data_IF_272308623304
#
_entry.id   IF_272308623304
#
_cell.length_a   1.000
_cell.length_b   1.000
_cell.length_c   1.000
_cell.angle_alpha   90.00
_cell.angle_beta   90.00
_cell.angle_gamma   90.00
#
_symmetry.space_group_name_H-M   'P 1'
#
loop_
_entity.id
_entity.type
_entity.pdbx_description
1 polymer ?
#
# COMPACT_ATOMS: atom_id res chain seq x y z
N UNK A 1 22.99 14.01 -20.86
CA UNK A 1 21.24 13.50 -20.46
C UNK A 1 21.07 12.10 -20.17
N UNK A 2 21.23 11.40 -21.56
CA UNK A 2 20.85 9.84 -21.55
C UNK A 2 21.25 9.11 -19.99
N UNK A 3 22.34 9.46 -19.54
CA UNK A 3 22.70 8.37 -18.19
C UNK A 3 21.85 8.77 -17.14
N UNK A 4 21.23 9.90 -17.19
CA UNK A 4 20.20 10.54 -15.96
C UNK A 4 19.04 9.71 -16.33
N UNK A 5 18.37 9.78 -17.04
CA UNK A 5 17.12 9.11 -17.16
C UNK A 5 17.55 7.51 -17.23
N UNK A 6 18.77 6.71 -17.28
CA UNK A 6 18.27 5.07 -17.33
C UNK A 6 18.87 5.31 -15.47
N UNK A 7 19.67 6.39 -14.44
CA UNK A 7 19.55 6.05 -13.46
C UNK A 7 17.85 6.20 -12.75
N UNK A 8 17.46 7.30 -13.08
CA UNK A 8 15.70 7.46 -12.36
C UNK A 8 15.31 6.63 -13.01
N UNK A 9 15.14 5.73 -13.88
CA UNK A 9 14.47 4.33 -14.20
C UNK A 9 14.42 3.30 -13.62
N UNK A 10 15.52 3.03 -13.50
CA UNK A 10 16.20 2.18 -11.94
C UNK A 10 15.41 2.35 -10.77
N UNK A 11 15.66 4.01 -10.42
CA UNK A 11 15.23 3.99 -8.95
C UNK A 11 13.67 4.52 -8.92
N UNK A 12 12.98 4.52 -10.26
CA UNK A 12 11.79 4.48 -9.98
C UNK A 12 10.75 3.01 -10.24
N UNK A 13 11.59 2.03 -10.88
CA UNK A 13 11.70 0.43 -10.62
C UNK A 13 11.57 0.28 -9.52
N UNK A 14 12.57 0.34 -8.73
CA UNK A 14 13.16 -0.18 -7.50
C UNK A 14 11.82 0.02 -6.91
N UNK A 15 11.67 1.71 -6.50
CA UNK A 15 10.71 1.88 -5.55
C UNK A 15 9.26 1.75 -5.76
N UNK A 16 8.28 1.50 -7.12
CA UNK A 16 7.63 0.66 -7.42
C UNK A 16 7.59 -0.56 -7.11
N UNK A 17 8.54 -1.61 -7.55
CA UNK A 17 8.90 -3.05 -6.96
C UNK A 17 8.86 -3.23 -5.13
N UNK A 18 9.22 -2.07 -4.63
CA UNK A 18 9.38 -2.15 -3.04
C UNK A 18 7.98 -1.98 -2.75
N UNK A 19 7.13 -0.84 -2.84
CA UNK A 19 6.06 -0.96 -2.59
C UNK A 19 5.39 -2.19 -2.61
N UNK A 20 5.06 -2.78 -4.24
CA UNK A 20 4.42 -3.96 -3.91
C UNK A 20 4.91 -5.27 -3.01
N UNK A 21 6.37 -5.82 -3.52
CA UNK A 21 6.76 -6.64 -2.81
C UNK A 21 6.19 -6.43 -1.05
N UNK A 22 7.00 -5.01 -0.37
CA UNK A 22 6.23 -4.93 0.60
C UNK A 22 5.20 -5.01 1.68
N UNK A 23 3.64 -4.63 0.38
CA UNK A 23 2.33 -4.40 0.11
C UNK A 23 1.96 -5.84 0.61
N UNK A 24 3.17 -7.08 -0.18
CA UNK A 24 2.70 -8.43 -0.94
C UNK A 24 2.40 -8.92 0.45
N UNK A 25 4.03 -8.70 1.42
CA UNK A 25 4.82 -9.49 2.55
C UNK A 25 2.95 -8.84 3.78
N UNK A 26 2.81 -7.72 3.87
CA UNK A 26 1.67 -7.28 4.54
C UNK A 26 0.35 -8.05 4.53
N UNK A 27 -0.28 -8.47 3.00
CA UNK A 27 -1.23 -9.38 3.08
C UNK A 27 -1.33 -10.53 3.30
N UNK A 28 0.14 -10.89 2.88
CA UNK A 28 0.54 -13.01 3.58
C UNK A 28 -0.08 -12.69 5.11
N UNK A 29 1.18 -11.92 5.48
CA UNK A 29 1.02 -11.86 7.18
C UNK A 29 -0.36 -11.52 7.54
N UNK A 30 -1.55 -10.36 7.45
CA UNK A 30 -2.44 -10.39 7.76
C UNK A 30 -3.86 -11.95 7.27
N UNK A 31 -3.29 -12.38 6.08
CA UNK A 31 -3.71 -13.46 5.79
C UNK A 31 -3.60 -14.82 6.77
N UNK A 32 -1.88 -15.12 7.09
CA UNK A 32 -1.82 -15.60 8.68
C UNK A 32 -2.36 -15.66 9.57
N UNK A 33 -2.61 -14.36 9.90
CA UNK A 33 -3.27 -14.42 11.55
C UNK A 33 -4.71 -14.46 11.63
N UNK A 34 -5.26 -14.14 10.04
CA UNK A 34 -6.52 -14.61 10.12
C UNK A 34 -6.66 -16.08 10.35
N UNK A 35 -6.56 -16.80 9.13
CA UNK A 35 -6.05 -17.94 9.37
C UNK A 35 -6.20 -18.58 10.71
N UNK A 36 -4.97 -17.97 11.27
CA UNK A 36 -4.67 -18.82 13.21
C UNK A 36 -5.98 -18.16 13.55
N UNK A 37 -6.64 -17.17 13.75
CA UNK A 37 -7.97 -16.72 14.06
C UNK A 37 -9.18 -17.52 13.71
N UNK A 38 -8.87 -17.88 12.75
CA UNK A 38 -10.37 -18.54 12.18
C UNK A 38 -10.03 -20.51 12.51
N UNK A 39 -8.91 -20.53 13.52
CA UNK A 39 -8.41 -22.16 13.78
C UNK A 39 -8.32 -22.84 12.48
N UNK A 40 -8.05 -22.30 11.14
CA UNK A 40 -7.76 -23.53 10.59
C UNK A 40 -6.46 -24.18 10.39
N UNK A 41 -6.42 -25.49 10.64
CA UNK A 41 -5.51 -26.47 10.57
C UNK A 41 -4.86 -26.86 9.36
N UNK A 42 -5.72 -26.96 8.50
CA UNK A 42 -4.92 -27.18 6.91
C UNK A 42 -4.77 -26.03 5.58
N UNK A 43 -3.00 -26.00 5.63
CA UNK A 43 -2.57 -24.65 4.97
C UNK A 43 -3.87 -24.72 3.63
N UNK A 44 -3.98 -25.41 2.75
CA UNK A 44 -4.92 -25.62 1.68
C UNK A 44 -6.34 -24.76 1.83
N UNK A 45 -6.99 -24.83 2.68
CA UNK A 45 -7.99 -24.05 3.20
C UNK A 45 -7.77 -22.84 3.84
N UNK A 46 -6.72 -22.61 4.60
CA UNK A 46 -6.24 -21.36 5.27
C UNK A 46 -5.69 -20.55 3.49
N UNK A 47 -5.25 -20.85 2.62
CA UNK A 47 -4.98 -20.18 1.32
C UNK A 47 -6.07 -20.03 0.57
N UNK A 48 -7.05 -20.93 0.55
CA UNK A 48 -8.29 -20.79 -0.12
C UNK A 48 -9.17 -19.73 0.01
N UNK A 49 -9.91 -19.67 1.59
CA UNK A 49 -10.05 -18.78 2.23
C UNK A 49 -9.67 -17.36 2.17
N UNK A 50 -8.39 -16.86 2.70
CA UNK A 50 -7.53 -15.62 2.27
C UNK A 50 -7.77 -15.28 0.81
N UNK A 51 -7.17 -16.11 0.07
CA UNK A 51 -7.23 -16.35 -2.11
C UNK A 51 -8.55 -15.34 -2.28
N UNK A 52 -9.31 -16.00 -1.56
CA UNK A 52 -11.06 -15.88 -2.07
C UNK A 52 -11.35 -14.01 -1.29
N UNK A 53 -11.04 -13.30 -0.66
CA UNK A 53 -11.13 -12.44 0.04
C UNK A 53 -10.11 -11.04 -0.64
N UNK A 54 -10.51 -9.91 -0.92
CA UNK A 54 -10.24 -8.90 -0.92
C UNK A 54 -9.35 -8.26 0.19
N UNK A 55 -8.18 -7.43 0.37
CA UNK A 55 -7.14 -7.15 1.31
C UNK A 55 -8.08 -6.43 2.45
N UNK A 56 -8.83 -5.74 2.05
CA UNK A 56 -9.92 -4.95 3.09
C UNK A 56 -11.11 -5.53 3.99
N UNK A 57 -11.41 -6.95 3.77
CA UNK A 57 -12.48 -7.91 3.88
C UNK A 57 -11.71 -8.61 4.83
N UNK A 58 -9.97 -9.11 4.42
CA UNK A 58 -9.34 -9.85 5.34
C UNK A 58 -8.65 -9.21 6.54
N UNK A 59 -8.73 -7.59 6.30
CA UNK A 59 -8.36 -6.71 7.78
C UNK A 59 -9.70 -6.53 8.36
N UNK A 60 -10.73 -6.27 7.92
CA UNK A 60 -12.50 -5.88 8.72
C UNK A 60 -12.50 -7.36 9.63
N UNK A 61 -12.51 -8.57 8.69
CA UNK A 61 -12.30 -9.84 9.88
C UNK A 61 -11.67 -9.81 10.40
N UNK A 62 -10.03 -9.81 10.91
CA UNK A 62 -9.05 -9.86 11.71
C UNK A 62 -9.57 -9.01 12.34
N UNK A 63 -9.72 -7.24 12.25
CA UNK A 63 -10.04 -6.81 13.45
C UNK A 63 -11.32 -7.51 14.14
N UNK A 64 -12.43 -7.29 13.53
CA UNK A 64 -13.87 -8.20 14.19
C UNK A 64 -13.35 -9.42 15.32
N UNK A 65 -12.44 -10.25 14.80
CA UNK A 65 -12.26 -11.34 15.92
C UNK A 65 -11.49 -11.19 16.73
N UNK A 66 -10.46 -10.18 16.24
CA UNK A 66 -9.09 -10.47 17.27
C UNK A 66 -9.28 -10.08 18.73
N UNK A 67 -10.35 -8.78 19.12
CA UNK A 67 -10.47 -8.67 20.42
C UNK A 67 -11.32 -9.77 21.52
N UNK A 68 -11.99 -10.60 20.69
CA UNK A 68 -12.65 -11.98 21.01
C UNK A 68 -11.81 -13.77 21.43
N UNK A 69 -10.79 -13.09 20.23
CA UNK A 69 -10.20 -14.72 19.87
C UNK A 69 -8.82 -14.45 20.07
N UNK A 70 -8.12 -13.18 20.32
CA UNK A 70 -6.55 -13.51 20.78
C UNK A 70 -6.31 -14.60 22.16
N UNK A 71 -5.15 -14.79 21.97
CA UNK A 71 -4.38 -15.28 22.91
C UNK A 71 -4.14 -15.03 24.17
N UNK A 72 -4.22 -13.43 23.92
CA UNK A 72 -3.30 -12.23 24.58
C UNK A 72 -1.74 -12.34 24.69
N UNK A 73 -1.55 -12.73 23.56
CA UNK A 73 0.36 -12.84 22.84
C UNK A 73 0.99 -11.56 22.44
N UNK A 74 -0.36 -10.89 21.79
CA UNK A 74 -0.22 -9.48 21.23
C UNK A 74 -1.31 -8.76 21.50
N UNK A 75 -0.59 -7.37 22.09
CA UNK A 75 -1.03 -5.91 22.65
C UNK A 75 -1.53 -5.01 20.99
N UNK A 76 -2.48 -5.54 20.20
CA UNK A 76 -2.68 -4.58 19.07
C UNK A 76 -3.65 -3.62 19.31
N UNK A 77 -3.35 -1.95 19.17
CA UNK A 77 -4.73 -1.35 19.05
C UNK A 77 -5.10 -1.61 17.26
N UNK A 78 -6.50 -2.16 17.86
CA UNK A 78 -7.22 -2.21 16.60
C UNK A 78 -7.96 -1.16 15.84
N UNK A 79 -8.00 -0.14 16.51
CA UNK A 79 -8.43 1.14 15.07
C UNK A 79 -6.90 1.92 14.77
N UNK A 80 -6.08 1.36 15.28
CA UNK A 80 -4.86 2.14 15.06
C UNK A 80 -4.36 1.06 13.52
N UNK A 81 -4.15 -0.21 14.26
CA UNK A 81 -3.93 -1.39 12.77
C UNK A 81 -4.80 -1.23 12.04
N UNK A 82 -5.85 -0.95 11.75
CA UNK A 82 -7.13 -0.94 10.65
C UNK A 82 -6.80 0.35 9.80
N UNK A 83 -6.36 1.48 10.32
CA UNK A 83 -6.26 2.44 9.47
C UNK A 83 -4.73 2.53 9.19
N UNK A 84 -3.69 2.10 9.81
CA UNK A 84 -2.36 1.68 8.77
C UNK A 84 -2.81 0.74 7.58
N UNK A 85 -3.06 -0.11 8.47
CA UNK A 85 -3.17 -1.15 7.10
C UNK A 85 -3.78 -0.91 5.73
N UNK A 86 -5.33 -0.24 5.89
CA UNK A 86 -5.91 0.65 4.73
C UNK A 86 -5.58 1.15 3.91
N UNK A 87 -4.34 2.43 4.92
CA UNK A 87 -3.40 3.49 3.91
C UNK A 87 -2.41 2.66 3.30
N UNK A 88 -2.31 1.22 3.64
CA UNK A 88 -0.61 0.82 3.37
C UNK A 88 -1.38 0.22 1.78
N UNK A 89 -3.19 -0.50 1.71
CA UNK A 89 -3.58 -0.79 0.62
C UNK A 89 -4.07 0.42 -0.33
N UNK A 90 -4.31 1.48 0.22
CA UNK A 90 -4.35 2.88 -0.67
C UNK A 90 -3.56 3.26 -1.52
N UNK A 91 -2.48 3.11 -1.17
CA UNK A 91 -0.86 3.80 -1.31
C UNK A 91 -0.57 2.94 -2.51
N UNK A 92 -0.30 1.39 -1.92
CA UNK A 92 -0.11 0.51 -3.47
C UNK A 92 -0.85 0.56 -4.08
N UNK A 93 -2.46 0.56 -3.85
CA UNK A 93 -3.38 0.80 -5.03
C UNK A 93 -3.17 2.27 -5.73
N UNK A 94 -2.86 3.27 -5.43
CA UNK A 94 -2.36 4.71 -6.06
C UNK A 94 -1.14 4.36 -6.73
N UNK A 95 -0.33 3.31 -6.41
CA UNK A 95 0.78 3.49 -7.31
C UNK A 95 0.53 2.38 -8.27
N UNK A 96 -0.12 0.88 -8.32
CA UNK A 96 -0.33 -0.37 -9.31
C UNK A 96 -1.06 0.13 -10.49
N UNK A 97 -2.37 1.15 -9.81
CA UNK A 97 -3.45 1.51 -10.69
C UNK A 97 -3.10 2.61 -11.92
N UNK A 98 -1.63 3.27 -11.59
CA UNK A 98 -1.27 4.50 -12.58
C UNK A 98 -0.54 3.98 -13.34
N UNK A 99 -0.37 4.70 -14.48
CA UNK A 99 0.61 4.27 -15.93
C UNK A 99 1.38 5.45 -15.71
N UNK A 100 2.67 4.33 -16.09
CA UNK A 100 4.27 5.81 -15.65
C UNK A 100 4.83 5.52 -17.04
N UNK A 101 5.08 6.49 -17.23
CA UNK A 101 5.82 6.66 -19.02
C UNK A 101 6.99 8.15 -19.14
N UNK A 102 7.30 7.58 -20.01
CA UNK A 102 8.84 8.82 -20.17
C UNK A 102 8.25 10.13 -21.37
N UNK A 103 8.23 11.05 -20.52
CA UNK A 103 7.51 12.50 -21.50
C UNK A 103 7.98 13.58 -20.81
N UNK A 104 7.48 14.68 -21.80
CA UNK A 104 8.02 16.14 -21.42
C UNK A 104 8.25 17.07 -22.98
N UNK A 105 8.24 18.00 -22.60
CA UNK A 105 8.78 18.60 -24.02
C UNK A 105 9.96 18.89 -24.17
N UNK A 106 10.45 19.10 -23.09
CA UNK A 106 11.80 19.90 -22.97
C UNK A 106 12.93 18.90 -22.32
N UNK A 107 12.96 18.21 -21.19
CA UNK A 107 13.45 16.98 -20.54
C UNK A 107 12.54 15.79 -20.47
N UNK A 108 13.40 14.67 -21.27
CA UNK A 108 12.48 13.52 -20.88
C UNK A 108 12.48 12.76 -19.03
N UNK A 109 11.56 12.79 -18.46
CA UNK A 109 11.33 13.10 -17.73
C UNK A 109 9.99 11.42 -17.49
N UNK A 110 10.24 10.95 -16.26
CA UNK A 110 9.13 10.64 -15.25
C UNK A 110 7.85 10.89 -15.21
N UNK A 111 6.88 10.57 -15.92
CA UNK A 111 5.44 10.95 -15.38
C UNK A 111 4.41 10.05 -15.04
N UNK A 112 3.74 10.27 -14.50
CA UNK A 112 2.90 9.50 -14.03
C UNK A 112 1.45 9.69 -14.60
N UNK A 113 0.36 9.20 -15.20
CA UNK A 113 -1.06 9.73 -14.74
C UNK A 113 -1.91 8.22 -14.29
N UNK A 114 -3.40 8.89 -14.17
CA UNK A 114 -4.24 8.03 -13.62
C UNK A 114 -5.25 8.47 -14.36
N UNK A 115 -6.32 7.64 -14.65
CA UNK A 115 -7.83 7.91 -15.33
C UNK A 115 -8.51 7.11 -14.62
N UNK A 116 -9.59 8.11 -13.94
CA UNK A 116 -10.92 7.93 -13.39
C UNK A 116 -12.22 8.28 -14.11
N UNK A 117 -13.15 7.28 -13.93
CA UNK A 117 -14.52 7.65 -14.97
C UNK A 117 -15.85 7.60 -13.85
N UNK A 118 -15.29 7.82 -12.41
CA UNK A 118 -16.03 7.95 -11.33
C UNK A 118 -16.73 9.02 -11.24
N UNK A 119 -16.80 9.93 -11.80
CA UNK A 119 -17.45 11.13 -11.55
C UNK A 119 -18.39 11.59 -12.57
N UNK A 120 -19.83 12.07 -12.63
CA UNK A 120 -21.27 12.79 -13.50
C UNK A 120 -20.19 13.76 -14.48
N UNK A 121 -18.85 13.62 -14.44
CA UNK A 121 -18.54 15.26 -15.59
C UNK A 121 -17.49 14.13 -16.72
N UNK A 122 -17.61 12.75 -16.40
CA UNK A 122 -17.42 12.00 -17.52
C UNK A 122 -15.48 11.75 -17.15
N UNK A 123 -14.84 10.99 -18.24
CA UNK A 123 -13.69 10.62 -18.08
C UNK A 123 -12.64 11.68 -17.79
N UNK A 124 -12.04 11.77 -16.96
CA UNK A 124 -10.69 12.38 -16.01
C UNK A 124 -9.10 12.07 -16.18
N UNK A 125 -8.36 12.52 -16.58
CA UNK A 125 -7.27 12.15 -16.60
C UNK A 125 -6.43 13.10 -15.52
N UNK A 126 -5.76 12.81 -14.52
CA UNK A 126 -4.79 13.62 -13.99
C UNK A 126 -3.53 12.94 -14.26
N UNK A 127 -2.13 13.79 -14.44
CA UNK A 127 -0.99 13.69 -14.46
C UNK A 127 0.14 14.89 -14.04
N UNK A 128 1.07 14.03 -14.07
CA UNK A 128 2.39 14.90 -13.81
C UNK A 128 3.74 14.26 -13.10
N UNK A 129 4.66 14.86 -12.51
CA UNK A 129 5.93 14.22 -12.81
C UNK A 129 6.12 13.30 -12.01
N UNK A 130 6.48 12.15 -12.46
CA UNK A 130 7.04 10.95 -11.09
C UNK A 130 7.36 11.76 -9.67
N UNK A 131 7.00 11.50 -8.84
CA UNK A 131 7.27 11.67 -7.40
C UNK A 131 8.09 10.35 -6.37
N UNK A 132 9.57 9.94 -7.56
CA UNK A 132 10.37 8.37 -6.37
C UNK A 132 10.79 8.82 -5.46
N UNK A 133 10.34 9.78 -4.53
CA UNK A 133 10.78 10.11 -3.38
C UNK A 133 9.97 9.45 -2.77
N UNK A 134 8.73 10.19 -2.89
CA UNK A 134 7.44 9.97 -2.05
C UNK A 134 7.23 7.46 -2.38
N UNK A 135 7.35 7.56 -3.55
CA UNK A 135 7.07 6.05 -3.64
C UNK A 135 8.28 5.44 -2.44
N UNK A 136 9.76 5.89 -2.60
CA UNK A 136 10.71 5.20 -1.27
C UNK A 136 10.34 5.52 -0.13
N UNK A 137 9.51 7.20 0.17
CA UNK A 137 9.06 6.87 1.42
C UNK A 137 7.54 6.30 1.93
N UNK A 138 7.03 5.50 1.12
CA UNK A 138 5.61 5.14 1.03
C UNK A 138 6.20 3.86 1.40
N UNK A 139 7.08 3.05 0.46
CA UNK A 139 7.62 2.31 0.65
C UNK A 139 7.99 1.28 1.85
N UNK A 140 8.78 2.62 2.68
CA UNK A 140 9.43 2.36 4.10
C UNK A 140 8.35 2.28 5.07
N UNK A 141 7.11 3.00 4.94
CA UNK A 141 6.34 3.10 5.77
C UNK A 141 5.49 1.87 5.37
N UNK A 142 4.68 1.39 4.43
CA UNK A 142 4.76 -0.03 4.49
C UNK A 142 5.71 -1.20 5.22
N UNK A 143 7.02 -1.07 4.80
CA UNK A 143 7.42 -1.76 5.95
C UNK A 143 7.60 -1.62 7.34
N UNK A 144 7.34 -0.80 7.72
CA UNK A 144 6.55 -0.31 9.48
C UNK A 144 5.62 -0.49 9.99
N UNK A 145 4.41 -0.34 8.92
CA UNK A 145 2.84 -1.53 8.91
C UNK A 145 2.98 -2.64 9.04
N UNK A 146 4.25 -3.14 7.98
CA UNK A 146 3.98 -4.88 8.49
C UNK A 146 4.41 -5.31 9.96
N UNK A 147 4.88 -4.48 10.56
CA UNK A 147 5.08 -5.04 12.18
C UNK A 147 4.07 -4.37 12.50
N UNK A 148 2.82 -3.99 12.42
CA UNK A 148 1.83 -3.53 12.90
C UNK A 148 1.45 -4.26 14.31
N UNK A 149 1.38 -5.51 14.25
CA UNK A 149 1.12 -5.99 15.72
C UNK A 149 2.08 -6.02 16.82
N UNK A 150 3.22 -5.36 16.48
CA UNK A 150 4.60 -4.99 18.04
C UNK A 150 3.69 -4.04 18.88
N UNK A 151 2.36 -3.36 18.58
CA UNK A 151 2.30 -2.98 19.68
C UNK A 151 2.74 -1.34 19.30
N UNK A 152 3.58 -1.17 18.35
CA UNK A 152 4.30 0.25 18.53
C UNK A 152 3.33 1.54 17.74
N UNK A 153 2.53 1.82 18.63
CA UNK A 153 1.22 2.38 18.40
C UNK A 153 1.47 3.87 17.95
N UNK A 154 2.80 4.54 18.26
CA UNK A 154 2.95 5.99 17.63
C UNK A 154 3.72 5.90 16.46
N UNK A 155 4.85 4.75 16.42
CA UNK A 155 5.13 4.56 14.94
C UNK A 155 4.21 4.48 13.60
N UNK A 156 3.34 3.41 14.01
CA UNK A 156 2.27 2.68 13.37
C UNK A 156 1.52 4.38 12.51
N UNK A 157 0.94 5.24 13.92
CA UNK A 157 0.12 6.40 13.75
C UNK A 157 1.39 7.15 11.98
N UNK A 158 2.34 7.39 12.39
CA UNK A 158 3.48 8.10 11.78
C UNK A 158 3.58 7.32 10.49
N UNK A 159 3.71 5.69 10.24
CA UNK A 159 3.49 5.54 8.93
C UNK A 159 2.38 5.61 8.21
N UNK A 160 1.30 5.23 8.82
CA UNK A 160 -0.40 5.85 8.05
C UNK A 160 -0.30 7.22 7.77
N UNK A 161 0.21 8.22 8.33
CA UNK A 161 0.21 9.69 7.60
C UNK A 161 1.20 9.96 6.88
N UNK A 162 2.82 9.16 6.68
CA UNK A 162 3.57 9.13 5.58
C UNK A 162 2.79 8.83 4.53
N UNK A 163 1.74 7.61 4.32
CA UNK A 163 1.05 6.82 3.60
C UNK A 163 -0.25 7.67 3.25
N UNK A 164 -0.63 8.81 3.77
CA UNK A 164 -1.36 9.27 3.70
C UNK A 164 -1.40 10.51 2.86
N UNK A 165 0.04 11.18 3.39
CA UNK A 165 0.70 12.37 2.56
C UNK A 165 1.42 12.36 1.17
N UNK A 166 1.62 11.12 0.72
CA UNK A 166 2.27 10.49 -0.24
C UNK A 166 0.67 10.24 -1.15
N UNK A 167 -0.06 9.78 -0.94
CA UNK A 167 -1.09 9.01 -1.59
C UNK A 167 -1.60 10.67 -2.43
N UNK A 168 -1.94 11.85 -1.22
CA UNK A 168 -2.05 13.12 -1.58
C UNK A 168 -1.16 13.76 -2.82
N UNK A 169 0.07 13.42 -2.37
CA UNK A 169 1.38 14.37 -3.27
C UNK A 169 1.31 13.37 -5.10
N UNK A 170 1.21 12.30 -4.80
CA UNK A 170 1.08 11.48 -6.13
C UNK A 170 -0.47 11.97 -6.73
N UNK A 171 -1.74 11.99 -6.18
CA UNK A 171 -3.22 12.38 -6.59
C UNK A 171 -3.67 13.96 -6.94
N UNK A 172 -2.50 14.65 -5.86
CA UNK A 172 -2.54 15.94 -6.70
C UNK A 172 -2.05 17.09 -7.57
N UNK A 173 -0.92 16.03 -8.40
CA UNK A 173 -0.44 17.07 -9.38
C UNK A 173 -1.33 17.45 -10.89
N UNK A 174 -1.62 18.61 -11.22
CA UNK A 174 -2.17 18.73 -12.24
C UNK A 174 -1.29 18.91 -13.45
N UNK A 175 -2.13 18.36 -14.38
CA UNK A 175 -2.01 18.56 -15.71
C UNK A 175 -1.71 20.11 -16.16
#
# INVERSE_FOLDING_TARGET
MQYDLVQETDRLYTAIGRVVVSFQFVESLVGELLASLLKLREPGDAHRITASMSFRQKVDLFCDLYPTRNSGKLSIDIAVARKALFSAEEFRNSVVHSFWYVGGSDTSKWMRSKSTLKTPKGFKITSGEANTSCLESGAAAIDTVRDFYLGRIEILKEASSILEKCIKTISMQPS
#
